data_IF_307801264425
#
_entry.id   IF_307801264425
#
_cell.length_a   1.000
_cell.length_b   1.000
_cell.length_c   1.000
_cell.angle_alpha   90.00
_cell.angle_beta   90.00
_cell.angle_gamma   90.00
#
_symmetry.space_group_name_H-M   'P 1'
#
loop_
_entity.id
_entity.type
_entity.pdbx_description
1 polymer ?
#
# COMPACT_ATOMS: atom_id res chain seq x y z
N UNK A 1 -61.22 72.06 64.06
CA UNK A 1 -60.12 71.97 63.89
C UNK A 1 -59.80 70.30 64.20
N UNK A 2 -59.96 69.59 64.95
CA UNK A 2 -60.06 68.73 65.77
C UNK A 2 -60.40 67.48 64.48
N UNK A 3 -61.66 67.62 63.89
CA UNK A 3 -62.36 66.61 62.90
C UNK A 3 -61.26 66.54 61.15
N UNK A 4 -61.26 67.70 61.06
CA UNK A 4 -60.26 67.82 59.57
C UNK A 4 -58.93 67.09 59.52
N UNK A 5 -58.36 67.27 60.87
CA UNK A 5 -56.90 66.14 61.30
C UNK A 5 -57.26 64.79 60.78
N UNK A 6 -58.60 64.40 61.67
CA UNK A 6 -59.18 63.26 61.48
C UNK A 6 -59.36 62.70 60.17
N UNK A 7 -60.45 63.46 59.49
CA UNK A 7 -60.12 63.27 57.68
C UNK A 7 -58.70 63.32 57.27
N UNK A 8 -57.92 63.80 57.28
CA UNK A 8 -56.91 63.93 56.61
C UNK A 8 -55.94 62.77 57.23
N UNK A 9 -56.33 62.52 58.17
CA UNK A 9 -55.38 61.35 58.55
C UNK A 9 -56.43 59.44 58.05
N UNK A 10 -57.70 60.14 57.69
CA UNK A 10 -58.15 58.86 57.08
C UNK A 10 -57.70 58.50 55.60
N UNK A 11 -57.72 60.09 54.70
CA UNK A 11 -57.11 59.92 53.68
C UNK A 11 -56.10 59.54 53.30
N UNK A 12 -55.41 59.80 54.57
CA UNK A 12 -53.68 59.50 54.10
C UNK A 12 -53.56 57.67 55.01
N UNK A 13 -54.38 57.23 55.60
CA UNK A 13 -54.55 55.95 55.78
C UNK A 13 -54.91 55.27 54.61
N UNK A 14 -56.15 55.64 54.03
CA UNK A 14 -56.82 54.89 52.39
C UNK A 14 -55.56 54.82 51.74
N UNK A 15 -54.87 55.88 51.22
CA UNK A 15 -53.99 56.27 50.18
C UNK A 15 -52.93 55.33 50.57
N UNK A 16 -52.15 54.97 51.45
CA UNK A 16 -51.45 53.96 52.57
C UNK A 16 -51.66 52.53 52.01
N UNK A 17 -53.21 52.69 52.62
CA UNK A 17 -53.37 51.09 52.22
C UNK A 17 -53.62 50.60 50.80
N UNK A 18 -54.31 51.47 49.77
CA UNK A 18 -54.35 51.57 48.39
C UNK A 18 -52.90 51.04 47.75
N UNK A 19 -52.20 52.43 47.89
CA UNK A 19 -50.61 51.81 47.73
C UNK A 19 -49.69 50.66 47.93
N UNK A 20 -50.20 49.84 49.10
CA UNK A 20 -49.66 48.39 49.98
C UNK A 20 -50.19 47.64 49.41
N UNK A 21 -51.70 47.74 48.99
CA UNK A 21 -52.32 46.67 47.57
C UNK A 21 -51.98 46.62 46.59
N UNK A 22 -51.18 47.83 46.28
CA UNK A 22 -51.02 47.51 44.62
C UNK A 22 -49.46 46.85 44.79
N UNK A 23 -48.62 47.08 45.51
CA UNK A 23 -47.52 46.46 45.73
C UNK A 23 -47.73 45.24 45.72
N UNK A 24 -48.54 44.60 46.85
CA UNK A 24 -48.81 43.17 47.12
C UNK A 24 -49.43 42.55 45.78
N UNK A 25 -50.45 43.27 45.29
CA UNK A 25 -50.38 42.48 43.84
C UNK A 25 -49.17 42.69 42.80
N UNK A 26 -48.44 43.05 42.48
CA UNK A 26 -47.01 43.16 41.93
C UNK A 26 -46.14 42.51 42.40
N UNK A 27 -46.26 42.01 43.73
CA UNK A 27 -45.30 41.26 44.31
C UNK A 27 -45.47 39.56 43.86
N UNK A 28 -47.06 39.65 43.77
CA UNK A 28 -47.44 37.95 43.61
C UNK A 28 -47.21 38.15 42.54
N UNK A 29 -47.79 38.77 41.20
CA UNK A 29 -47.51 38.78 39.84
C UNK A 29 -45.78 38.45 39.56
N UNK A 30 -45.21 39.30 40.09
CA UNK A 30 -43.79 38.57 39.78
C UNK A 30 -43.18 37.05 40.64
N UNK A 31 -43.99 36.72 41.74
CA UNK A 31 -43.94 35.80 42.22
C UNK A 31 -44.32 34.29 41.31
N UNK A 32 -45.77 34.82 40.91
CA UNK A 32 -46.30 33.56 39.56
C UNK A 32 -45.44 33.77 38.47
N UNK A 33 -44.86 34.81 37.98
CA UNK A 33 -44.02 34.97 36.84
C UNK A 33 -42.79 33.99 37.03
N UNK A 34 -42.12 33.99 38.26
CA UNK A 34 -41.36 33.54 38.64
C UNK A 34 -41.27 32.09 38.58
N UNK A 35 -42.28 31.28 39.37
CA UNK A 35 -42.66 30.07 39.27
C UNK A 35 -42.62 29.49 38.31
N UNK A 36 -43.76 30.53 36.77
CA UNK A 36 -43.62 29.51 35.57
C UNK A 36 -42.09 29.62 35.22
N UNK A 37 -41.12 30.49 35.27
CA UNK A 37 -40.26 30.88 34.67
C UNK A 37 -39.21 29.37 35.45
N UNK A 38 -39.16 29.20 36.50
CA UNK A 38 -38.73 28.13 37.22
C UNK A 38 -38.73 27.03 36.44
N UNK A 39 -40.23 26.46 36.18
CA UNK A 39 -40.89 25.27 35.74
C UNK A 39 -40.57 25.52 33.84
N UNK A 40 -39.85 26.29 33.10
CA UNK A 40 -39.65 26.27 31.83
C UNK A 40 -38.25 26.12 32.15
N UNK A 41 -37.62 26.46 32.62
CA UNK A 41 -36.13 26.26 32.99
C UNK A 41 -35.79 24.78 33.58
N UNK A 42 -36.61 23.95 34.01
CA UNK A 42 -36.72 22.79 34.63
C UNK A 42 -36.78 21.62 33.73
N UNK A 43 -37.63 22.34 32.44
CA UNK A 43 -38.05 21.67 31.41
C UNK A 43 -36.72 21.87 30.54
N UNK A 44 -36.40 23.15 30.01
CA UNK A 44 -35.34 23.12 29.40
C UNK A 44 -33.68 21.91 29.95
N UNK A 45 -33.78 22.48 31.04
CA UNK A 45 -32.58 21.10 31.71
C UNK A 45 -32.92 19.94 31.42
N UNK A 46 -33.91 19.30 31.64
CA UNK A 46 -34.39 17.78 31.04
C UNK A 46 -34.12 17.45 29.96
N UNK A 47 -34.49 18.67 28.36
CA UNK A 47 -34.35 18.36 27.25
C UNK A 47 -32.81 18.35 26.79
N UNK A 48 -32.02 19.36 27.80
CA UNK A 48 -30.61 19.22 27.58
C UNK A 48 -30.01 18.07 27.82
N UNK A 49 -29.99 17.48 28.84
CA UNK A 49 -29.54 16.25 30.02
C UNK A 49 -30.36 15.06 28.76
N UNK A 50 -31.04 15.43 27.92
CA UNK A 50 -31.79 13.73 27.10
C UNK A 50 -30.28 13.98 25.82
N UNK A 51 -30.69 15.05 25.04
CA UNK A 51 -29.77 15.25 24.29
C UNK A 51 -28.39 15.53 24.36
N UNK A 52 -27.59 15.70 25.27
CA UNK A 52 -26.23 15.77 25.88
C UNK A 52 -25.88 13.83 25.93
N UNK A 53 -26.98 13.28 26.59
CA UNK A 53 -26.51 11.72 26.29
C UNK A 53 -26.89 11.14 25.04
N UNK A 54 -27.68 11.36 24.15
CA UNK A 54 -27.88 10.84 22.92
C UNK A 54 -26.34 11.27 21.83
N UNK A 55 -26.26 12.64 21.94
CA UNK A 55 -24.67 12.84 21.47
C UNK A 55 -23.40 12.10 22.19
N UNK A 56 -23.62 12.00 23.26
CA UNK A 56 -22.63 11.03 24.05
C UNK A 56 -22.39 9.59 23.34
N UNK A 57 -23.66 9.16 23.21
CA UNK A 57 -24.04 7.72 22.71
C UNK A 57 -23.12 7.51 21.06
N UNK A 58 -23.81 8.83 20.76
CA UNK A 58 -23.52 9.01 19.14
C UNK A 58 -21.92 9.15 18.98
N UNK A 59 -21.20 10.04 19.78
CA UNK A 59 -19.89 10.21 19.61
C UNK A 59 -19.05 8.75 19.87
N UNK A 60 -20.10 7.92 21.08
CA UNK A 60 -19.31 6.92 21.39
C UNK A 60 -18.84 5.42 20.39
N UNK A 61 -19.97 5.52 19.65
CA UNK A 61 -20.13 4.23 18.43
C UNK A 61 -19.23 5.26 17.41
N UNK A 62 -19.42 6.51 16.98
CA UNK A 62 -18.53 6.73 15.69
C UNK A 62 -17.47 6.22 16.26
N UNK A 63 -16.61 6.43 17.17
CA UNK A 63 -15.18 6.20 17.45
C UNK A 63 -15.13 4.62 17.49
N UNK A 64 -15.87 4.06 17.59
CA UNK A 64 -16.04 2.28 17.85
C UNK A 64 -16.01 2.12 15.89
N UNK A 65 -16.51 2.61 14.90
CA UNK A 65 -16.49 2.68 13.54
C UNK A 65 -15.30 3.11 13.09
N UNK A 66 -15.07 4.11 13.26
CA UNK A 66 -13.59 4.69 13.02
C UNK A 66 -12.73 3.47 13.11
N UNK A 67 -12.12 3.03 14.40
CA UNK A 67 -11.42 2.34 14.86
C UNK A 67 -11.64 0.93 14.05
N UNK A 68 -13.05 0.33 13.99
CA UNK A 68 -13.26 -0.78 12.84
C UNK A 68 -12.63 -0.37 11.43
N UNK A 69 -13.14 0.30 11.18
CA UNK A 69 -13.08 0.75 9.34
C UNK A 69 -11.27 1.26 9.66
N UNK A 70 -10.26 1.78 10.56
CA UNK A 70 -8.89 1.81 10.28
C UNK A 70 -8.32 0.46 10.56
N UNK A 71 -8.82 -0.66 11.33
CA UNK A 71 -7.96 -2.09 11.16
C UNK A 71 -8.13 -2.80 10.72
N UNK A 72 -9.65 -2.50 9.59
CA UNK A 72 -10.12 -3.09 8.19
C UNK A 72 -8.95 -2.83 7.03
N UNK A 73 -8.82 -1.68 7.19
CA UNK A 73 -7.82 -0.63 6.34
C UNK A 73 -6.56 -1.42 6.06
N UNK A 74 -6.02 -1.14 7.58
CA UNK A 74 -4.85 -1.91 7.69
C UNK A 74 -4.87 -3.53 7.36
N UNK A 75 -5.65 -4.24 7.74
CA UNK A 75 -5.80 -5.41 7.37
C UNK A 75 -5.79 -5.88 5.71
N UNK A 76 -6.68 -5.38 5.20
CA UNK A 76 -6.38 -4.59 3.44
C UNK A 76 -4.78 -4.38 2.97
N UNK A 77 -4.28 -3.60 3.81
CA UNK A 77 -2.98 -3.13 3.17
C UNK A 77 -2.16 -4.21 3.16
N UNK A 78 -2.31 -5.09 4.25
CA UNK A 78 -1.51 -6.60 4.79
C UNK A 78 -1.11 -7.10 3.30
N UNK A 79 -2.94 -7.77 3.27
CA UNK A 79 -3.04 -8.50 2.44
C UNK A 79 -2.57 -8.35 1.30
N UNK A 80 -2.84 -6.85 0.34
CA UNK A 80 -1.81 -6.46 -0.29
C UNK A 80 -0.42 -6.81 -0.98
N UNK A 81 0.37 -6.00 0.48
CA UNK A 81 1.38 -6.56 0.31
C UNK A 81 2.12 -7.65 0.46
N UNK A 82 1.35 -8.69 0.61
CA UNK A 82 1.53 -10.51 0.90
C UNK A 82 1.01 -10.69 -0.60
N UNK A 83 -0.08 -10.07 -1.08
CA UNK A 83 0.05 -10.39 -2.61
C UNK A 83 0.76 -10.12 -3.51
N UNK A 84 1.64 -9.10 -3.53
CA UNK A 84 2.56 -8.21 -3.84
C UNK A 84 3.40 -9.60 -4.00
N UNK A 85 4.21 -10.00 -2.59
CA UNK A 85 5.28 -10.47 -2.64
C UNK A 85 5.10 -12.03 -2.63
N UNK A 86 3.93 -12.68 -3.04
CA UNK A 86 3.33 -13.75 -3.76
C UNK A 86 3.74 -13.80 -5.33
N UNK A 87 3.25 -12.17 -5.99
CA UNK A 87 3.82 -12.47 -7.03
C UNK A 87 4.62 -12.40 -7.70
N UNK A 88 6.12 -11.74 -6.74
CA UNK A 88 7.40 -11.34 -7.41
C UNK A 88 7.71 -13.28 -7.15
N UNK A 89 7.64 -13.69 -5.97
CA UNK A 89 7.96 -15.34 -6.01
C UNK A 89 7.77 -15.99 -6.84
N UNK A 90 6.19 -15.75 -6.85
CA UNK A 90 5.62 -16.50 -8.64
C UNK A 90 6.39 -16.05 -9.97
N UNK A 91 7.16 -14.82 -10.04
CA UNK A 91 7.91 -14.09 -11.30
C UNK A 91 9.41 -15.41 -10.79
N UNK A 92 9.98 -15.39 -9.62
CA UNK A 92 11.19 -15.71 -9.42
C UNK A 92 11.23 -17.33 -10.05
N UNK A 93 10.22 -18.09 -9.30
CA UNK A 93 9.90 -19.23 -9.55
C UNK A 93 10.02 -19.53 -11.05
N UNK A 94 8.97 -18.72 -11.95
CA UNK A 94 9.35 -19.15 -13.82
C UNK A 94 10.39 -18.54 -14.22
N UNK A 95 11.13 -17.86 -13.66
CA UNK A 95 12.29 -17.49 -14.12
C UNK A 95 13.55 -18.70 -13.76
N UNK A 96 13.61 -19.11 -12.60
CA UNK A 96 13.87 -20.38 -12.68
C UNK A 96 13.88 -21.63 -13.22
N UNK A 97 12.91 -21.71 -13.40
CA UNK A 97 12.16 -23.03 -14.19
C UNK A 97 12.62 -22.68 -15.68
N UNK A 98 12.43 -21.39 -16.11
CA UNK A 98 13.19 -21.49 -17.34
C UNK A 98 14.42 -21.36 -17.81
N UNK A 99 15.23 -21.05 -17.03
CA UNK A 99 16.58 -21.06 -16.70
C UNK A 99 16.98 -22.49 -16.30
N UNK A 100 16.13 -23.59 -15.88
CA UNK A 100 16.87 -25.01 -15.58
C UNK A 100 16.76 -25.36 -16.89
N UNK A 101 15.30 -25.51 -17.39
CA UNK A 101 14.60 -25.70 -19.09
C UNK A 101 16.08 -25.29 -20.09
N UNK A 102 16.61 -24.23 -20.13
CA UNK A 102 17.77 -23.84 -20.94
C UNK A 102 19.12 -24.98 -20.29
N UNK A 103 19.45 -24.95 -19.12
CA UNK A 103 20.34 -25.77 -18.98
C UNK A 103 20.46 -27.30 -19.34
N UNK A 104 19.20 -27.41 -18.75
CA UNK A 104 18.36 -29.07 -19.43
C UNK A 104 18.94 -29.43 -21.13
N UNK A 105 18.25 -28.55 -21.85
CA UNK A 105 18.50 -28.31 -23.16
C UNK A 105 20.15 -28.40 -23.46
N UNK A 106 20.81 -27.53 -22.90
CA UNK A 106 22.19 -27.13 -23.03
C UNK A 106 22.97 -28.36 -22.70
N UNK A 107 22.61 -29.39 -21.61
CA UNK A 107 23.12 -30.47 -21.05
C UNK A 107 22.51 -31.35 -22.12
N UNK A 108 21.51 -31.38 -22.61
CA UNK A 108 21.37 -32.55 -23.67
C UNK A 108 21.77 -32.27 -24.94
N UNK A 109 22.20 -30.90 -25.55
CA UNK A 109 22.98 -30.68 -26.45
C UNK A 109 24.75 -30.83 -26.25
N UNK A 110 25.44 -30.86 -25.45
CA UNK A 110 26.52 -31.61 -24.41
C UNK A 110 26.69 -32.67 -24.69
N UNK A 111 25.65 -33.86 -24.11
CA UNK A 111 25.62 -35.15 -24.54
C UNK A 111 24.98 -35.78 -25.26
N UNK A 112 24.92 -34.59 -26.99
CA UNK A 112 24.52 -35.45 -27.83
C UNK A 112 25.85 -34.68 -28.97
N UNK A 113 26.53 -34.68 -28.29
CA UNK A 113 28.34 -33.83 -28.86
C UNK A 113 28.06 -32.60 -29.75
N UNK A 114 26.89 -31.84 -29.58
CA UNK A 114 26.33 -30.93 -30.88
C UNK A 114 26.76 -29.47 -29.80
N UNK A 115 27.10 -28.35 -30.78
CA UNK A 115 27.16 -27.08 -30.99
C UNK A 115 25.89 -26.09 -30.86
N UNK A 116 25.05 -25.54 -29.92
CA UNK A 116 24.03 -25.18 -30.67
C UNK A 116 23.77 -23.20 -30.01
N UNK A 117 23.04 -22.53 -29.73
CA UNK A 117 23.09 -21.16 -29.81
C UNK A 117 22.77 -21.32 -28.04
N UNK A 118 22.37 -22.66 -27.56
CA UNK A 118 22.15 -22.93 -26.21
C UNK A 118 22.73 -22.66 -25.63
N UNK A 119 24.14 -23.83 -26.25
CA UNK A 119 25.74 -23.80 -25.39
C UNK A 119 25.98 -22.61 -24.97
N UNK A 120 26.32 -22.07 -26.13
CA UNK A 120 27.04 -20.58 -26.33
C UNK A 120 26.23 -19.72 -27.39
N UNK A 121 26.03 -18.23 -26.67
CA UNK A 121 25.12 -17.77 -27.56
C UNK A 121 25.45 -17.26 -28.87
N UNK A 122 25.14 -16.41 -30.26
CA UNK A 122 26.10 -16.13 -31.22
C UNK A 122 27.00 -15.22 -30.84
N UNK A 123 26.26 -14.08 -30.24
CA UNK A 123 27.36 -12.71 -29.43
C UNK A 123 28.65 -12.98 -29.00
N UNK A 124 28.00 -14.21 -28.00
CA UNK A 124 29.15 -15.07 -27.35
C UNK A 124 30.42 -15.57 -28.06
N UNK A 125 29.88 -16.27 -28.70
CA UNK A 125 30.48 -17.76 -29.97
C UNK A 125 31.82 -16.32 -30.68
N UNK A 126 30.57 -15.56 -31.17
CA UNK A 126 31.44 -14.41 -32.46
C UNK A 126 32.89 -14.24 -31.32
N UNK A 127 32.97 -13.46 -30.62
CA UNK A 127 33.82 -12.95 -29.61
C UNK A 127 35.27 -14.15 -28.94
N UNK A 128 34.52 -15.28 -28.94
CA UNK A 128 35.58 -16.31 -28.84
C UNK A 128 36.05 -16.47 -30.12
N UNK A 129 35.37 -17.08 -30.94
CA UNK A 129 36.40 -16.62 -32.47
C UNK A 129 36.71 -15.88 -32.98
N UNK A 130 36.54 -15.05 -32.64
CA UNK A 130 37.47 -13.45 -32.99
C UNK A 130 38.66 -13.75 -32.10
N UNK A 131 38.83 -13.85 -30.85
CA UNK A 131 39.79 -14.66 -29.81
C UNK A 131 40.79 -15.58 -30.05
N UNK A 132 40.12 -16.29 -31.01
CA UNK A 132 41.01 -17.56 -31.46
C UNK A 132 41.76 -17.43 -32.98
N UNK A 133 40.86 -16.71 -33.61
CA UNK A 133 41.66 -15.96 -34.80
C UNK A 133 42.83 -15.16 -34.86
N UNK A 134 42.85 -14.75 -33.26
CA UNK A 134 44.12 -14.01 -32.88
C UNK A 134 45.87 -14.86 -32.63
N UNK A 135 44.94 -15.93 -32.41
CA UNK A 135 46.27 -17.17 -31.46
C UNK A 135 46.84 -18.08 -32.29
N UNK A 136 45.76 -18.70 -33.30
CA UNK A 136 45.90 -19.37 -34.35
C UNK A 136 47.74 -18.96 -35.20
N UNK A 137 48.60 -19.97 -35.65
CA UNK A 137 49.74 -19.75 -35.80
C UNK A 137 50.06 -20.01 -37.51
N UNK A 138 50.21 -18.69 -38.01
CA UNK A 138 50.03 -19.13 -39.26
C UNK A 138 51.23 -20.45 -40.04
N UNK A 139 50.84 -20.73 -40.80
CA UNK A 139 49.61 -20.82 -41.74
C UNK A 139 48.05 -21.11 -41.91
N UNK A 140 48.07 -21.70 -40.57
CA UNK A 140 47.02 -21.91 -40.67
C UNK A 140 45.97 -20.78 -40.25
N UNK A 141 44.59 -21.09 -40.83
CA UNK A 141 43.75 -20.01 -40.33
C UNK A 141 42.51 -20.98 -40.21
N UNK A 142 41.32 -20.58 -39.67
CA UNK A 142 39.96 -20.81 -39.67
C UNK A 142 38.93 -21.21 -40.96
N UNK A 143 38.64 -22.17 -41.07
CA UNK A 143 38.21 -23.01 -42.14
C UNK A 143 36.90 -21.41 -43.08
N UNK A 144 36.20 -20.76 -42.37
CA UNK A 144 35.53 -19.15 -42.71
C UNK A 144 36.17 -18.26 -42.24
N UNK A 145 35.54 -17.25 -42.71
CA UNK A 145 35.92 -15.46 -41.66
C UNK A 145 34.91 -15.69 -40.77
N UNK A 146 35.53 -14.97 -39.77
CA UNK A 146 34.43 -14.98 -38.08
C UNK A 146 33.62 -13.86 -38.29
N UNK A 147 32.55 -13.92 -39.00
CA UNK A 147 31.50 -13.00 -39.75
C UNK A 147 30.15 -13.35 -39.11
N UNK A 148 29.29 -12.43 -38.78
CA UNK A 148 27.92 -12.96 -38.12
C UNK A 148 26.91 -14.01 -39.26
N UNK A 149 27.47 -13.73 -40.04
CA UNK A 149 26.31 -14.55 -41.67
C UNK A 149 27.40 -15.91 -41.46
N UNK A 150 28.14 -16.14 -41.19
CA UNK A 150 28.99 -17.68 -41.04
C UNK A 150 28.92 -18.62 -39.89
N UNK A 151 28.46 -17.75 -39.22
CA UNK A 151 28.48 -18.10 -37.21
C UNK A 151 27.34 -19.67 -37.68
N UNK A 152 26.41 -19.82 -38.61
CA UNK A 152 26.12 -21.06 -38.08
C UNK A 152 26.54 -22.13 -38.76
N UNK A 153 27.30 -21.62 -39.67
CA UNK A 153 28.69 -22.84 -40.46
C UNK A 153 29.44 -23.37 -39.10
N UNK A 154 30.20 -22.44 -38.13
CA UNK A 154 30.79 -22.70 -37.05
C UNK A 154 29.93 -23.52 -36.14
N UNK A 155 28.84 -23.33 -35.82
CA UNK A 155 27.48 -24.33 -35.11
C UNK A 155 27.73 -25.59 -35.89
N UNK A 156 27.70 -25.91 -36.91
CA UNK A 156 27.73 -27.19 -37.52
C UNK A 156 28.74 -27.85 -37.57
N UNK A 157 30.15 -26.92 -37.68
CA UNK A 157 31.45 -27.94 -38.02
C UNK A 157 31.98 -28.10 -36.35
N UNK A 158 31.69 -27.90 -35.94
CA UNK A 158 32.23 -27.55 -34.30
C UNK A 158 31.45 -28.82 -33.51
N UNK A 159 32.26 -29.64 -32.83
CA UNK A 159 32.75 -31.01 -32.62
C UNK A 159 32.64 -30.56 -30.98
N UNK A 160 31.94 -31.03 -30.09
CA UNK A 160 31.88 -30.77 -28.85
C UNK A 160 32.49 -32.50 -28.24
N UNK A 161 33.39 -31.82 -27.03
CA UNK A 161 33.43 -32.62 -25.65
C UNK A 161 33.24 -32.02 -24.56
N UNK A 162 32.43 -32.53 -23.53
CA UNK A 162 32.60 -32.08 -21.77
C UNK A 162 33.16 -33.17 -21.20
N UNK A 163 33.30 -32.47 -20.25
CA UNK A 163 34.28 -33.44 -19.28
C UNK A 163 34.02 -32.38 -18.07
N UNK A 164 33.16 -33.47 -16.72
CA UNK A 164 32.70 -33.28 -15.75
C UNK A 164 33.48 -34.01 -14.48
N UNK A 165 34.05 -32.59 -13.47
CA UNK A 165 34.58 -33.03 -12.61
C UNK A 165 34.08 -32.65 -11.28
N UNK A 166 34.24 -32.99 -10.28
CA UNK A 166 33.44 -32.51 -8.84
C UNK A 166 33.34 -31.55 -8.77
N UNK A 167 34.33 -30.56 -9.54
CA UNK A 167 33.96 -28.76 -9.11
C UNK A 167 33.53 -27.93 -10.28
N UNK A 168 33.51 -28.23 -11.79
CA UNK A 168 33.69 -27.67 -12.64
C UNK A 168 33.45 -28.86 -13.80
N UNK A 169 32.61 -28.11 -14.82
CA UNK A 169 31.81 -28.64 -16.14
C UNK A 169 33.16 -27.78 -17.39
N UNK A 170 33.99 -28.53 -17.85
CA UNK A 170 34.42 -27.78 -19.22
C UNK A 170 34.14 -28.74 -20.13
N UNK A 171 34.05 -27.76 -21.38
CA UNK A 171 33.74 -28.03 -22.58
C UNK A 171 34.61 -27.57 -23.44
N UNK A 172 35.35 -28.77 -23.75
CA UNK A 172 36.27 -28.66 -25.29
C UNK A 172 35.56 -28.57 -26.64
N UNK A 173 35.47 -27.24 -27.46
CA UNK A 173 35.24 -27.65 -28.42
C UNK A 173 36.20 -27.46 -30.25
N UNK A 174 36.11 -28.45 -31.00
CA UNK A 174 37.28 -28.54 -31.48
C UNK A 174 36.25 -27.84 -33.31
N UNK A 175 37.21 -27.28 -33.69
CA UNK A 175 37.12 -26.47 -34.65
C UNK A 175 37.84 -27.36 -35.87
N UNK A 176 37.35 -27.04 -36.98
CA UNK A 176 38.67 -27.23 -38.19
C UNK A 176 39.48 -26.55 -39.03
N UNK A 177 40.31 -26.65 -38.78
CA UNK A 177 41.59 -25.84 -39.61
C UNK A 177 41.97 -25.63 -41.14
N UNK A 178 41.70 -24.49 -42.05
CA UNK A 178 42.68 -25.05 -43.05
C UNK A 178 44.09 -24.49 -43.04
N UNK A 179 44.48 -25.28 -43.87
CA UNK A 179 46.19 -24.08 -44.56
C UNK A 179 45.70 -23.94 -45.85
N UNK A 180 46.69 -22.99 -46.02
CA UNK A 180 47.01 -22.09 -47.47
C UNK A 180 47.70 -23.07 -48.14
N UNK A 181 48.31 -24.56 -48.21
CA UNK A 181 49.39 -24.76 -48.83
C UNK A 181 48.41 -25.80 -49.61
#
# INVERSE_FOLDING_TARGET
>A
VMNSKIDDANIRNDEIYHDTKDQLTVLDNMHLEILNHSRVINKMIYILKAYHQVMHDNMAQNSRTESVFSSLFNTLFQYLKLSCALSEIKDAINLAVQRMNQLHQAVEDLAANRMTSNLLPPHQFLEVLKSVKQVIPPPAKLFLDVKLENLHSFYKFAIIKSYATETQLRVLIKLPLKNDN
#
